data_IF_536171683775
#
_entry.id   IF_536171683775
#
_cell.length_a   1.000
_cell.length_b   1.000
_cell.length_c   1.000
_cell.angle_alpha   90.00
_cell.angle_beta   90.00
_cell.angle_gamma   90.00
#
_symmetry.space_group_name_H-M   'P 1'
#
loop_
_entity.id
_entity.type
_entity.pdbx_description
1 polymer ?
#
# COMPACT_ATOMS: atom_id res chain seq x y z
N UNK A 1 15.03 8.00 -6.28
CA UNK A 1 15.47 8.19 -4.41
C UNK A 1 15.85 7.00 -3.90
N UNK A 2 16.05 6.03 -3.26
CA UNK A 2 16.07 5.04 -2.19
C UNK A 2 15.66 5.46 -1.22
N UNK A 3 14.59 4.52 -0.62
CA UNK A 3 14.98 5.14 0.93
C UNK A 3 14.27 3.58 1.86
N UNK A 4 14.61 3.64 3.61
CA UNK A 4 14.34 2.61 4.20
C UNK A 4 12.76 2.73 4.55
N UNK A 5 12.28 2.04 3.84
CA UNK A 5 10.70 1.95 3.57
C UNK A 5 9.86 3.48 3.71
N UNK A 6 8.42 3.79 3.79
CA UNK A 6 7.58 4.25 3.27
C UNK A 6 7.87 5.99 3.78
N UNK A 7 8.02 5.79 5.20
CA UNK A 7 7.64 6.87 6.29
C UNK A 7 8.49 7.92 5.79
N UNK A 8 10.05 7.46 5.50
CA UNK A 8 10.88 8.70 5.19
C UNK A 8 10.33 9.31 4.00
N UNK A 9 10.43 8.68 3.12
CA UNK A 9 9.69 9.27 2.08
C UNK A 9 8.54 9.77 1.72
N UNK A 10 7.69 9.76 2.64
CA UNK A 10 6.48 10.39 2.68
C UNK A 10 6.94 11.89 3.89
N UNK A 11 7.23 12.21 4.98
CA UNK A 11 7.86 13.35 5.61
C UNK A 11 8.58 14.27 4.16
N UNK A 12 9.18 13.67 3.49
CA UNK A 12 10.06 14.23 1.98
C UNK A 12 9.07 14.83 0.97
N UNK A 13 7.76 14.18 0.73
CA UNK A 13 6.72 14.50 0.09
C UNK A 13 5.83 15.91 1.40
N UNK A 14 5.86 15.50 1.81
CA UNK A 14 5.29 16.17 2.77
C UNK A 14 5.92 17.81 3.01
N UNK A 15 7.34 17.46 3.10
CA UNK A 15 8.60 18.53 3.05
C UNK A 15 8.53 19.28 1.95
N UNK A 16 8.41 18.98 1.02
CA UNK A 16 8.39 19.28 -0.14
C UNK A 16 9.77 18.98 -1.19
N UNK A 17 10.51 18.20 -0.54
CA UNK A 17 11.85 17.66 -0.98
C UNK A 17 12.07 17.10 -2.17
N UNK A 18 10.49 15.94 -2.47
CA UNK A 18 10.14 15.55 -3.79
C UNK A 18 9.05 15.62 -4.06
N UNK A 19 8.91 15.54 -5.53
CA UNK A 19 7.24 15.65 -5.65
C UNK A 19 6.59 14.87 -5.81
N UNK A 20 6.72 13.55 -5.63
CA UNK A 20 5.76 12.20 -5.20
C UNK A 20 6.32 11.00 -5.42
N UNK A 21 5.63 10.18 -4.36
CA UNK A 21 5.98 8.85 -4.40
C UNK A 21 4.92 7.93 -4.82
N UNK A 22 5.79 6.48 -4.68
CA UNK A 22 4.73 5.39 -4.67
C UNK A 22 4.54 4.73 -3.63
N UNK A 23 3.52 4.71 -2.79
CA UNK A 23 3.62 3.24 -1.80
C UNK A 23 2.48 2.69 -1.23
N UNK A 24 2.25 1.84 -0.67
CA UNK A 24 0.75 1.09 -0.35
C UNK A 24 0.13 2.60 0.47
N UNK A 25 -0.92 2.24 0.05
CA UNK A 25 -2.52 3.07 0.16
C UNK A 25 -2.46 3.58 1.24
N UNK A 26 -2.42 2.33 2.48
CA UNK A 26 -2.51 2.77 3.67
C UNK A 26 -1.57 4.21 4.55
N UNK A 27 -0.19 3.66 3.70
CA UNK A 27 0.65 4.67 4.74
C UNK A 27 0.53 6.35 4.67
N UNK A 28 -0.22 6.54 3.57
CA UNK A 28 -0.75 8.25 3.21
C UNK A 28 -1.70 8.35 3.40
N UNK A 29 -2.64 7.53 4.11
CA UNK A 29 -4.23 7.97 3.93
C UNK A 29 -4.65 9.41 5.12
N UNK A 30 -3.26 8.99 6.59
CA UNK A 30 -3.91 10.07 7.65
C UNK A 30 -3.01 11.35 7.19
N UNK A 31 -2.22 11.04 6.30
CA UNK A 31 -1.78 12.66 5.74
C UNK A 31 -3.22 12.86 4.78
N UNK A 32 -3.02 12.76 3.93
CA UNK A 32 -4.42 12.83 2.52
C UNK A 32 -5.36 13.40 3.53
N UNK A 33 -5.85 12.64 4.46
CA UNK A 33 -7.48 13.46 4.77
C UNK A 33 -6.75 14.37 6.13
N UNK A 34 -5.76 14.17 6.52
CA UNK A 34 -5.24 16.09 7.27
C UNK A 34 -4.80 17.07 6.11
N UNK A 35 -4.69 16.97 4.80
CA UNK A 35 -4.78 17.90 4.02
C UNK A 35 -3.22 17.76 4.08
N UNK A 36 -2.23 17.08 4.11
CA UNK A 36 -0.63 17.53 4.20
C UNK A 36 0.01 17.15 3.00
N UNK A 37 -0.57 16.28 2.29
CA UNK A 37 -0.81 15.40 1.21
C UNK A 37 -1.89 15.29 0.30
N UNK A 38 -1.82 15.06 -1.25
CA UNK A 38 -2.84 14.72 -1.57
C UNK A 38 -2.23 12.95 -2.34
N UNK A 39 -3.49 12.60 -2.37
CA UNK A 39 -3.70 10.93 -2.96
C UNK A 39 -3.84 11.34 -4.59
N UNK A 40 -3.24 11.17 -5.40
CA UNK A 40 -3.26 11.05 -6.81
C UNK A 40 -3.78 10.13 -7.76
N UNK A 41 -4.27 8.68 -7.25
CA UNK A 41 -4.49 7.73 -8.13
C UNK A 41 -3.91 6.25 -7.15
N UNK A 42 -4.57 5.33 -7.43
CA UNK A 42 -4.49 4.04 -6.52
C UNK A 42 -4.17 2.92 -7.82
N UNK A 43 -3.59 2.33 -7.80
CA UNK A 43 -2.81 0.88 -8.90
C UNK A 43 -3.53 0.02 -9.09
N UNK A 44 -4.88 0.02 -8.21
CA UNK A 44 -5.70 -1.73 -8.42
C UNK A 44 -6.94 -1.31 -9.21
N UNK A 45 -7.32 -2.54 -9.57
CA UNK A 45 -8.77 -2.53 -10.53
C UNK A 45 -9.66 -1.20 -10.01
N UNK A 46 -9.65 -1.41 -9.00
CA UNK A 46 -11.31 -0.26 -8.04
C UNK A 46 -10.77 0.37 -7.02
N UNK A 47 -11.80 1.37 -6.77
CA UNK A 47 -11.05 2.51 -5.84
C UNK A 47 -11.27 1.43 -4.49
N UNK A 48 -10.75 2.21 -3.40
CA UNK A 48 -10.35 1.70 -2.46
C UNK A 48 -11.40 2.36 -1.43
N UNK A 49 -11.97 1.02 -0.40
CA UNK A 49 -13.43 1.79 -0.05
C UNK A 49 -12.72 3.02 0.83
N UNK A 50 -12.11 2.65 1.50
CA UNK A 50 -11.50 3.72 2.80
C UNK A 50 -11.14 5.36 1.88
N UNK A 51 -10.69 5.33 0.48
CA UNK A 51 -10.33 6.41 0.06
C UNK A 51 -11.60 6.65 -1.45
N UNK A 52 -12.91 6.28 -1.32
CA UNK A 52 -13.65 6.42 -2.73
C UNK A 52 -13.73 7.56 -3.34
N UNK A 53 -13.05 8.69 -2.39
CA UNK A 53 -12.86 10.03 -3.73
C UNK A 53 -11.46 9.65 -4.71
N UNK A 54 -10.60 8.69 -4.01
CA UNK A 54 -9.61 9.10 -5.00
C UNK A 54 -9.96 7.96 -6.48
N UNK A 55 -9.68 7.80 -7.78
CA UNK A 55 -9.64 7.52 -8.84
C UNK A 55 -8.71 6.74 -8.63
N UNK A 56 -8.47 5.32 -9.55
CA UNK A 56 -7.63 4.41 -10.25
C UNK A 56 -6.96 5.21 -11.32
N UNK A 57 -5.95 4.40 -11.47
CA UNK A 57 -4.89 4.80 -12.92
C UNK A 57 -5.80 4.72 -13.81
N UNK A 58 -6.18 3.29 -14.17
CA UNK A 58 -7.48 2.98 -15.25
C UNK A 58 -8.29 3.76 -15.22
N UNK A 59 -8.93 4.53 -14.55
CA UNK A 59 -10.39 5.54 -14.38
C UNK A 59 -9.34 6.59 -15.19
N UNK A 60 -8.03 7.19 -15.15
CA UNK A 60 -7.46 7.90 -15.31
C UNK A 60 -6.92 7.90 -16.72
N UNK A 61 -7.36 7.15 -17.40
CA UNK A 61 -6.32 6.71 -18.53
C UNK A 61 -5.11 6.03 -18.65
N UNK A 62 -4.59 5.39 -17.84
CA UNK A 62 -3.43 4.94 -17.34
C UNK A 62 -3.49 3.31 -17.28
N UNK A 63 -4.15 2.49 -17.64
CA UNK A 63 -4.47 1.13 -17.45
C UNK A 63 -3.46 0.50 -17.43
N UNK A 64 -2.33 0.95 -17.81
CA UNK A 64 -1.30 0.01 -18.19
C UNK A 64 -0.35 0.10 -16.79
N UNK A 65 -0.76 1.18 -15.68
CA UNK A 65 -0.21 1.35 -14.84
C UNK A 65 -0.86 0.29 -13.55
N UNK A 66 -1.92 -0.53 -13.52
CA UNK A 66 -2.84 -1.25 -12.97
C UNK A 66 -2.11 -2.10 -12.41
N UNK A 67 -2.07 -2.33 -10.74
CA UNK A 67 -0.95 -3.51 -10.80
C UNK A 67 -1.55 -3.54 -9.15
N UNK A 68 -1.70 -4.53 -8.26
CA UNK A 68 -1.51 -5.14 -7.49
C UNK A 68 -0.63 -5.58 -6.39
N UNK A 69 -0.49 -5.08 -4.87
CA UNK A 69 0.31 -5.65 -4.09
C UNK A 69 -0.11 -6.43 -3.11
N UNK A 70 0.90 -7.73 -3.20
CA UNK A 70 0.51 -8.31 -1.55
C UNK A 70 1.62 -8.80 -0.60
N UNK A 71 1.07 -9.25 0.42
CA UNK A 71 1.80 -9.56 1.57
C UNK A 71 1.28 -11.34 1.78
N UNK A 72 2.45 -11.58 1.78
CA UNK A 72 2.81 -13.19 2.37
C UNK A 72 3.19 -13.56 3.86
N UNK A 73 2.79 -14.40 4.26
CA UNK A 73 3.31 -14.66 5.94
C UNK A 73 4.25 -15.63 5.17
N UNK A 74 5.72 -15.57 5.43
CA UNK A 74 6.49 -17.20 5.42
C UNK A 74 7.55 -17.72 6.88
N UNK A 75 7.41 -19.01 6.82
CA UNK A 75 8.22 -19.57 7.92
C UNK A 75 9.37 -20.15 7.66
N UNK A 76 10.63 -20.70 8.36
CA UNK A 76 11.08 -21.58 8.24
C UNK A 76 10.70 -22.61 7.28
N UNK A 77 11.32 -23.48 6.06
CA UNK A 77 11.63 -24.38 5.44
C UNK A 77 11.03 -25.47 6.03
N UNK A 78 11.45 -25.57 7.23
CA UNK A 78 11.55 -27.30 7.99
C UNK A 78 10.47 -26.79 9.16
N UNK A 79 9.50 -25.83 9.25
CA UNK A 79 8.42 -25.66 10.39
C UNK A 79 7.53 -26.97 9.53
N UNK A 80 7.24 -27.42 10.82
CA UNK A 80 6.37 -28.44 10.78
C UNK A 80 4.75 -27.85 10.37
N UNK A 81 4.44 -28.77 9.54
CA UNK A 81 2.69 -28.61 9.03
C UNK A 81 1.65 -27.99 9.88
N UNK A 82 1.50 -29.15 11.17
CA UNK A 82 1.01 -28.45 11.86
C UNK A 82 1.37 -27.44 12.80
N UNK A 83 2.38 -26.30 12.21
CA UNK A 83 2.23 -25.48 13.21
C UNK A 83 2.08 -24.08 12.27
N UNK A 84 2.08 -24.58 10.54
CA UNK A 84 1.94 -24.02 9.60
C UNK A 84 0.75 -23.70 9.23
N UNK A 85 0.01 -24.81 9.43
CA UNK A 85 -1.45 -24.83 9.68
C UNK A 85 -2.05 -23.92 10.78
N UNK A 86 -1.75 -24.23 11.82
CA UNK A 86 -2.44 -23.09 12.87
C UNK A 86 -2.26 -21.85 12.81
N UNK A 87 -0.66 -21.51 12.37
CA UNK A 87 -0.50 -19.56 11.72
C UNK A 87 -1.86 -19.44 10.75
N UNK A 88 -1.78 -19.91 10.04
CA UNK A 88 -2.74 -20.26 8.79
C UNK A 88 -4.00 -19.75 9.08
N UNK A 89 -4.42 -20.73 9.80
CA UNK A 89 -6.16 -20.59 10.30
C UNK A 89 -6.35 -19.62 11.30
N UNK A 90 -4.76 -19.05 12.57
CA UNK A 90 -5.16 -18.32 13.25
C UNK A 90 -4.90 -16.43 12.38
N UNK A 91 -3.58 -16.60 11.20
CA UNK A 91 -4.06 -14.96 10.19
C UNK A 91 -5.45 -15.15 9.37
N UNK A 92 -5.94 -16.07 8.97
CA UNK A 92 -7.13 -15.99 7.82
C UNK A 92 -8.39 -16.15 8.99
N UNK A 93 -8.26 -16.28 10.61
CA UNK A 93 -9.54 -15.46 10.96
C UNK A 93 -9.68 -14.52 11.77
N UNK A 94 -8.23 -13.52 11.78
CA UNK A 94 -7.87 -12.18 11.99
C UNK A 94 -8.89 -11.18 11.38
#
# INVERSE_FOLDING_TARGET
IPYRGSVPGITDVVGGQIACMFTPGGDFLANHRAGKLRILAFSGRTRLPFAPEVATFAEQGFGELTTEEWFGFHAPAKTSMAVVQAANQAINAA
#
